data_IF_645552703989
#
_entry.id   IF_645552703989
#
_cell.length_a   1.000
_cell.length_b   1.000
_cell.length_c   1.000
_cell.angle_alpha   90.00
_cell.angle_beta   90.00
_cell.angle_gamma   90.00
#
_symmetry.space_group_name_H-M   'P 1'
#
loop_
_entity.id
_entity.type
_entity.pdbx_description
1 polymer ?
#
# COMPACT_ATOMS: atom_id res chain seq x y z
N UNK A 1 2.96 7.75 21.82
CA UNK A 1 1.48 7.33 22.14
C UNK A 1 1.32 6.37 20.62
N UNK A 2 0.75 5.56 20.73
CA UNK A 2 0.10 4.50 19.91
C UNK A 2 0.69 3.62 18.98
N UNK A 3 0.79 2.59 19.04
CA UNK A 3 0.75 1.28 18.40
C UNK A 3 0.98 1.41 16.95
N UNK A 4 2.09 1.26 16.61
CA UNK A 4 2.04 0.69 15.41
C UNK A 4 1.21 -0.45 15.20
N UNK A 5 -0.17 -0.51 14.41
CA UNK A 5 -0.39 -2.00 14.39
C UNK A 5 -0.09 -1.73 12.75
N UNK A 6 1.15 -2.49 12.34
CA UNK A 6 1.95 -2.66 10.67
C UNK A 6 0.67 -3.02 10.24
N UNK A 7 -0.58 -2.80 9.54
CA UNK A 7 -1.90 -3.81 9.22
C UNK A 7 -1.23 -4.31 7.71
N UNK A 8 -0.80 -5.01 7.92
CA UNK A 8 -0.38 -6.10 6.73
C UNK A 8 -1.18 -5.91 5.69
N UNK A 9 -0.20 -5.97 4.07
CA UNK A 9 -1.44 -5.71 3.01
C UNK A 9 -0.85 -6.48 1.95
N UNK A 10 -1.41 -6.64 0.90
CA UNK A 10 -1.08 -7.28 -0.55
C UNK A 10 -1.78 -6.48 -1.57
N UNK A 11 -0.91 -6.00 -2.86
CA UNK A 11 -1.26 -5.43 -3.70
C UNK A 11 -1.78 -6.33 -4.46
N UNK A 12 -2.84 -6.02 -4.91
CA UNK A 12 -4.25 -6.81 -6.11
C UNK A 12 -4.25 -6.46 -6.99
N UNK A 13 -3.65 -5.49 -7.42
CA UNK A 13 -3.53 -4.50 -8.87
C UNK A 13 -3.15 -3.74 -9.43
N UNK A 14 -2.56 -3.51 -10.30
CA UNK A 14 -1.77 -2.63 -11.07
C UNK A 14 -2.45 -0.96 -11.21
N UNK A 15 -2.15 -0.31 -10.74
CA UNK A 15 -2.36 1.47 -10.37
C UNK A 15 -2.26 1.46 -11.67
N UNK A 16 -3.55 1.92 -12.95
CA UNK A 16 -3.20 2.30 -14.09
C UNK A 16 -2.60 3.84 -14.42
N UNK A 17 -3.19 4.43 -12.71
CA UNK A 17 -3.33 5.85 -12.82
C UNK A 17 -1.48 6.47 -12.05
N UNK A 18 -1.28 5.87 -11.05
CA UNK A 18 -0.28 6.66 -9.96
C UNK A 18 0.88 4.98 -9.47
N UNK A 19 1.54 4.70 -10.06
CA UNK A 19 2.43 4.01 -9.30
C UNK A 19 4.10 3.31 -10.26
N UNK A 20 4.57 4.58 -10.36
CA UNK A 20 5.73 3.74 -11.17
C UNK A 20 6.59 2.99 -10.04
N UNK A 21 6.74 1.75 -9.97
CA UNK A 21 7.61 1.34 -9.37
C UNK A 21 7.29 -0.45 -9.44
N UNK A 22 8.17 -1.66 -9.42
CA UNK A 22 8.84 -2.57 -10.06
C UNK A 22 8.04 -3.89 -8.62
N UNK A 23 6.79 -3.26 -8.18
CA UNK A 23 6.30 -3.87 -7.25
C UNK A 23 4.87 -4.82 -7.99
N UNK A 24 5.57 -6.25 -7.88
CA UNK A 24 4.13 -7.16 -8.63
C UNK A 24 3.18 -7.10 -8.36
N UNK A 25 1.88 -7.86 -8.98
CA UNK A 25 0.46 -7.42 -8.21
C UNK A 25 1.17 -9.03 -6.82
N UNK A 26 0.41 -9.35 -6.35
CA UNK A 26 0.52 -10.39 -4.93
C UNK A 26 1.35 -10.16 -3.84
N UNK A 27 2.28 -9.00 -4.44
CA UNK A 27 3.95 -8.42 -3.44
C UNK A 27 3.02 -7.72 -2.29
N UNK A 28 3.63 -8.63 -1.03
CA UNK A 28 3.02 -8.09 0.60
C UNK A 28 4.00 -7.31 0.81
N UNK A 29 3.17 -6.18 2.47
CA UNK A 29 4.25 -5.51 2.70
C UNK A 29 3.29 -4.75 4.01
N UNK A 30 3.87 -3.84 4.90
CA UNK A 30 3.18 -3.16 5.32
C UNK A 30 2.80 -1.73 5.43
N UNK A 31 1.99 -1.17 5.48
CA UNK A 31 1.31 0.03 6.04
C UNK A 31 1.91 0.83 6.77
N UNK A 32 2.61 2.07 6.33
CA UNK A 32 3.36 2.91 7.58
C UNK A 32 2.50 4.12 7.27
N UNK A 33 2.09 4.46 6.56
CA UNK A 33 1.18 6.02 6.69
C UNK A 33 -0.19 5.69 5.40
N UNK A 34 -1.72 5.78 6.11
CA UNK A 34 -2.71 6.27 4.93
C UNK A 34 -3.03 7.60 5.13
N UNK A 35 -2.64 8.26 3.57
CA UNK A 35 -3.07 9.86 3.29
C UNK A 35 -4.71 9.64 2.76
N UNK A 36 -5.15 10.45 3.09
CA UNK A 36 -6.40 10.58 2.73
C UNK A 36 -6.82 12.40 2.36
N UNK A 37 -7.33 11.88 1.52
CA UNK A 37 -7.46 13.45 0.06
C UNK A 37 -9.04 13.11 -0.08
N UNK A 38 -9.65 14.55 -0.68
CA UNK A 38 -10.80 14.57 -1.10
C UNK A 38 -11.63 13.56 -1.90
N UNK A 39 -10.30 13.06 -3.09
CA UNK A 39 -10.72 12.04 -4.29
C UNK A 39 -9.91 10.73 -4.17
N UNK A 40 -9.12 10.63 -3.36
CA UNK A 40 -8.75 8.96 -3.34
C UNK A 40 -7.39 9.13 -1.90
N UNK A 41 -7.90 8.15 -1.20
CA UNK A 41 -7.65 7.58 -0.07
C UNK A 41 -5.93 6.76 -0.86
N UNK A 42 -4.78 6.93 0.33
CA UNK A 42 -3.54 6.54 -0.63
C UNK A 42 -2.96 6.23 0.68
N UNK A 43 -2.34 4.88 0.61
CA UNK A 43 -1.13 4.33 1.73
C UNK A 43 0.28 4.36 1.18
N UNK A 44 1.24 4.54 2.17
CA UNK A 44 2.72 4.14 1.88
C UNK A 44 2.72 3.23 2.37
N UNK A 45 3.12 2.31 1.50
CA UNK A 45 3.64 0.64 2.14
C UNK A 45 4.99 0.40 1.67
N UNK A 46 5.30 -0.24 2.97
CA UNK A 46 6.94 -0.86 2.84
C UNK A 46 6.60 -2.47 2.15
N UNK A 47 7.17 -2.66 0.68
CA UNK A 47 6.75 -3.68 0.44
C UNK A 47 8.21 -4.66 0.65
N UNK A 48 8.13 -6.10 1.49
CA UNK A 48 9.42 -6.62 1.69
C UNK A 48 10.68 -6.72 1.11
N UNK A 49 10.18 -6.74 -0.41
CA UNK A 49 11.23 -7.08 -1.33
C UNK A 49 11.56 -6.28 -2.80
N UNK A 50 10.68 -5.09 -2.25
CA UNK A 50 10.60 -4.09 -3.23
C UNK A 50 10.47 -2.80 -3.16
N UNK A 51 11.02 -2.16 -1.51
CA UNK A 51 11.18 -1.47 -0.87
C UNK A 51 9.52 -0.21 -0.74
N UNK A 52 9.38 1.08 -0.70
CA UNK A 52 8.44 1.90 -0.41
C UNK A 52 7.71 2.41 -1.84
N UNK A 53 6.28 2.29 -1.72
CA UNK A 53 5.28 2.80 -2.79
C UNK A 53 4.07 3.60 -2.04
N UNK A 54 3.18 4.40 -2.76
CA UNK A 54 2.16 5.48 -2.78
C UNK A 54 1.54 4.40 -3.45
N UNK A 55 0.17 3.73 -3.07
CA UNK A 55 -0.78 2.70 -3.43
C UNK A 55 -2.30 3.28 -3.49
N UNK A 56 -3.05 3.32 -4.39
CA UNK A 56 -4.58 3.99 -3.28
C UNK A 56 -4.74 2.42 -2.47
N UNK A 57 -6.20 2.78 -2.00
CA UNK A 57 -6.03 2.08 -0.66
C UNK A 57 -6.76 0.41 -1.69
N UNK A 58 -7.71 1.48 -2.93
CA UNK A 58 -8.47 0.25 -3.38
C UNK A 58 -7.98 -0.20 -4.10
N UNK A 59 -6.42 -0.58 -4.43
CA UNK A 59 -5.50 -1.59 -5.05
C UNK A 59 -4.72 -2.20 -3.74
N UNK A 60 -5.34 -2.21 -2.40
CA UNK A 60 -4.39 -3.36 -1.17
C UNK A 60 -6.11 -4.15 -0.97
N UNK A 61 -5.50 -5.52 -0.53
CA UNK A 61 -6.39 -6.18 0.66
C UNK A 61 -5.44 -5.98 1.59
N UNK A 62 -6.48 -5.71 2.77
CA UNK A 62 -5.87 -6.00 3.51
C UNK A 62 -5.77 -7.32 4.51
N UNK A 63 -4.68 -7.83 5.08
CA UNK A 63 -4.23 -9.50 5.09
C UNK A 63 -4.33 -9.10 6.95
N UNK A 64 -5.16 -10.21 7.77
CA UNK A 64 -5.26 -10.35 9.18
C UNK A 64 -4.22 -10.86 9.43
#
# INVERSE_FOLDING_TARGET
MKDSCHQRVRYTKASVYHGTGNVPVGACGNIILVARESLTDKALVDFEKYGKAIIPLSCLEMLE
#
